data_IF_282990704409
#
_entry.id   IF_282990704409
#
_cell.length_a   1.000
_cell.length_b   1.000
_cell.length_c   1.000
_cell.angle_alpha   90.00
_cell.angle_beta   90.00
_cell.angle_gamma   90.00
#
_symmetry.space_group_name_H-M   'P 1'
#
loop_
_entity.id
_entity.type
_entity.pdbx_description
1 polymer ?
#
# COMPACT_ATOMS: atom_id res chain seq x y z
N UNK A 1 23.63 -12.39 5.33
CA UNK A 1 23.21 -11.29 3.95
C UNK A 1 23.17 -9.65 4.82
N UNK A 2 23.41 -8.94 4.65
CA UNK A 2 23.59 -7.74 4.94
C UNK A 2 22.75 -6.82 4.08
N UNK A 3 21.70 -6.20 5.20
CA UNK A 3 20.88 -5.37 4.39
C UNK A 3 21.04 -3.63 4.91
N UNK A 4 21.07 -3.11 3.46
CA UNK A 4 21.31 -1.84 2.89
C UNK A 4 20.52 -1.12 2.69
N UNK A 5 20.21 0.33 3.14
CA UNK A 5 18.93 1.33 2.53
C UNK A 5 19.05 1.46 1.42
N UNK A 6 18.40 1.21 0.31
CA UNK A 6 18.28 1.76 -0.87
C UNK A 6 17.41 2.81 -0.96
N UNK A 7 16.52 3.29 -0.56
CA UNK A 7 16.08 4.52 -0.73
C UNK A 7 14.40 4.61 0.51
N UNK A 8 14.87 6.17 0.66
CA UNK A 8 13.19 6.27 1.65
C UNK A 8 12.29 7.34 1.13
N UNK A 9 11.37 6.26 0.81
CA UNK A 9 9.90 7.17 0.00
C UNK A 9 9.04 8.01 0.98
N UNK A 10 8.78 9.16 0.12
CA UNK A 10 8.24 9.88 1.32
C UNK A 10 6.60 10.22 0.20
N UNK A 11 5.41 10.01 0.98
CA UNK A 11 4.20 10.40 0.10
C UNK A 11 3.05 9.94 1.10
N UNK A 12 2.78 10.01 2.21
CA UNK A 12 1.75 9.97 3.20
C UNK A 12 1.76 11.42 3.63
N UNK A 13 0.93 11.99 4.44
CA UNK A 13 0.70 13.20 5.03
C UNK A 13 0.15 12.74 6.46
N UNK A 14 1.05 12.94 7.65
CA UNK A 14 1.57 11.50 8.84
C UNK A 14 2.05 10.74 9.13
N UNK A 15 1.38 9.90 10.25
CA UNK A 15 1.83 8.90 10.67
C UNK A 15 1.40 7.44 9.42
N UNK A 16 2.54 6.85 8.81
CA UNK A 16 2.57 5.94 7.66
C UNK A 16 2.11 4.28 9.21
N UNK A 17 1.26 3.80 8.66
CA UNK A 17 1.06 2.65 9.67
C UNK A 17 1.31 1.10 9.34
N UNK A 18 1.03 0.88 8.13
CA UNK A 18 1.65 -0.38 7.72
C UNK A 18 2.37 -0.25 6.09
N UNK A 19 3.44 -0.89 5.79
CA UNK A 19 3.28 -1.51 4.45
C UNK A 19 3.30 -2.73 4.32
N UNK A 20 3.20 -3.66 2.57
CA UNK A 20 2.80 -4.78 2.59
C UNK A 20 3.32 -5.07 1.27
N UNK A 21 4.69 -5.89 0.78
CA UNK A 21 4.86 -6.32 -0.11
C UNK A 21 3.52 -7.18 -0.91
N UNK A 22 3.38 -7.05 -2.62
CA UNK A 22 2.79 -8.02 -3.29
C UNK A 22 3.76 -9.24 -2.75
N UNK A 23 3.01 -10.10 -3.27
CA UNK A 23 3.72 -11.97 -3.39
C UNK A 23 4.73 -11.53 -4.41
N UNK A 24 4.26 -10.98 -5.44
CA UNK A 24 5.56 -10.86 -6.36
C UNK A 24 6.94 -9.79 -6.16
N UNK A 25 6.75 -9.14 -5.41
CA UNK A 25 8.19 -8.40 -4.73
C UNK A 25 8.00 -7.07 -5.91
N UNK A 26 7.47 -6.73 -6.74
CA UNK A 26 7.08 -6.10 -7.29
C UNK A 26 6.49 -4.73 -6.95
N UNK A 27 5.90 -4.57 -6.16
CA UNK A 27 5.14 -3.51 -5.31
C UNK A 27 4.98 -3.68 -4.27
N UNK A 28 4.45 -2.73 -3.62
CA UNK A 28 4.27 -2.72 -2.08
C UNK A 28 3.32 -1.49 -1.86
N UNK A 29 2.84 -1.77 -0.80
CA UNK A 29 1.63 -1.12 -0.54
C UNK A 29 1.08 -0.42 1.03
N UNK A 30 1.38 0.79 1.39
CA UNK A 30 1.35 1.84 2.57
C UNK A 30 -0.02 2.53 2.47
N UNK A 31 0.07 2.35 3.54
CA UNK A 31 -1.45 3.02 4.35
C UNK A 31 -1.17 4.04 5.51
N UNK A 32 -1.80 4.76 5.61
CA UNK A 32 -1.61 5.58 7.29
C UNK A 32 -2.58 6.53 7.49
N UNK A 33 -2.23 7.46 8.50
CA UNK A 33 -3.00 8.73 8.94
C UNK A 33 -4.34 9.16 8.32
N UNK A 34 -3.73 9.78 7.06
CA UNK A 34 -4.36 10.57 5.74
C UNK A 34 -5.42 9.62 5.15
N UNK A 35 -5.30 8.40 5.24
CA UNK A 35 -6.96 7.75 4.65
C UNK A 35 -6.55 7.30 3.43
N UNK A 36 -5.56 7.46 3.51
CA UNK A 36 -5.10 6.99 1.57
C UNK A 36 -4.24 5.78 1.58
N UNK A 37 -4.34 4.93 0.82
CA UNK A 37 -3.11 3.88 0.56
C UNK A 37 -2.72 4.10 -0.90
N UNK A 38 -1.21 3.37 -0.87
CA UNK A 38 -0.61 3.86 -2.12
C UNK A 38 0.21 2.94 -2.16
N UNK A 39 0.23 2.65 -3.54
CA UNK A 39 0.53 1.63 -4.15
C UNK A 39 1.98 1.81 -5.28
N UNK A 40 3.23 1.57 -4.70
CA UNK A 40 4.32 1.86 -5.32
C UNK A 40 5.40 0.82 -6.12
N UNK A 41 5.57 0.84 -7.15
CA UNK A 41 6.30 0.27 -8.46
C UNK A 41 7.79 0.44 -8.22
N UNK A 42 8.03 -0.35 -8.85
CA UNK A 42 9.44 0.09 -8.84
C UNK A 42 9.66 0.66 -10.41
N UNK A 43 10.75 1.79 -10.99
CA UNK A 43 10.98 2.44 -12.38
C UNK A 43 12.39 2.75 -12.24
N UNK A 44 12.96 2.13 -13.11
CA UNK A 44 14.21 1.61 -13.04
C UNK A 44 14.97 1.44 -11.62
N UNK A 45 15.90 2.39 -11.04
CA UNK A 45 16.18 1.93 -9.58
C UNK A 45 15.74 2.59 -8.73
N UNK A 46 14.69 3.33 -9.11
CA UNK A 46 13.25 4.41 -7.42
C UNK A 46 11.96 3.27 -7.76
N UNK A 47 11.66 4.04 -6.42
CA UNK A 47 10.06 3.28 -6.14
C UNK A 47 9.67 4.81 -6.68
N UNK A 48 8.32 4.54 -7.14
CA UNK A 48 7.46 5.57 -7.32
C UNK A 48 6.11 5.10 -6.87
N UNK A 49 4.92 6.21 -6.45
CA UNK A 49 3.62 5.72 -6.59
C UNK A 49 3.44 5.21 -7.98
N UNK A 50 2.38 4.48 -7.86
CA UNK A 50 1.68 3.86 -9.15
C UNK A 50 0.34 4.21 -9.13
N UNK A 51 -0.38 3.91 -8.07
CA UNK A 51 -1.80 4.28 -7.60
C UNK A 51 -2.02 5.12 -6.40
N UNK A 52 -2.74 5.60 -6.37
CA UNK A 52 -4.12 6.34 -4.93
C UNK A 52 -5.10 5.48 -5.19
N UNK A 53 -5.09 5.43 -3.54
CA UNK A 53 -6.52 4.38 -3.29
C UNK A 53 -7.14 5.31 -2.37
N UNK A 54 -8.68 6.23 -3.22
CA UNK A 54 -8.58 6.72 -2.23
C UNK A 54 -10.12 6.62 -1.76
N UNK A 55 -10.97 7.16 -0.92
CA UNK A 55 -12.58 6.65 -0.37
C UNK A 55 -12.84 5.31 -0.07
N UNK A 56 -12.39 4.53 0.67
CA UNK A 56 -12.47 3.40 0.74
C UNK A 56 -12.49 3.13 2.46
N UNK A 57 -11.81 4.31 3.04
CA UNK A 57 -12.30 4.56 5.02
C UNK A 57 -12.36 5.92 5.40
N UNK A 58 -12.81 6.19 6.15
CA UNK A 58 -13.30 7.66 6.83
C UNK A 58 -12.16 8.00 7.79
N UNK A 59 -11.60 7.21 8.34
CA UNK A 59 -10.73 7.24 9.59
C UNK A 59 -9.09 6.32 8.86
N UNK A 60 -8.40 6.43 9.52
CA UNK A 60 -7.11 6.04 9.71
C UNK A 60 -6.84 4.39 9.26
N UNK A 61 -6.04 4.27 8.43
CA UNK A 61 -6.18 3.24 7.41
C UNK A 61 -5.04 2.17 8.53
N UNK A 62 -5.43 1.58 9.18
CA UNK A 62 -3.84 1.09 10.23
C UNK A 62 -3.09 -0.23 9.63
N UNK A 63 -3.79 -1.31 8.24
CA UNK A 63 -3.10 -2.22 8.12
C UNK A 63 -3.54 -2.45 6.87
N UNK A 64 -3.15 -2.44 5.71
CA UNK A 64 -3.09 -3.19 4.46
C UNK A 64 -2.75 -5.00 4.27
N UNK A 65 -2.82 -5.54 3.75
CA UNK A 65 -2.39 -6.97 3.22
C UNK A 65 -2.79 -7.41 2.21
N UNK A 66 -1.91 -8.09 1.17
CA UNK A 66 -2.09 -8.67 -0.16
C UNK A 66 -2.74 -10.08 0.04
N UNK A 67 -3.71 -10.38 -0.84
CA UNK A 67 -3.73 -12.05 -1.11
C UNK A 67 -3.01 -12.64 -1.44
N UNK A 68 -2.75 -13.90 -1.20
CA UNK A 68 -1.62 -14.82 -2.00
C UNK A 68 -1.64 -15.22 -2.81
N UNK A 69 -2.66 -14.77 -3.83
CA UNK A 69 -2.70 -14.63 -4.94
C UNK A 69 -2.45 -13.19 -5.64
N UNK A 70 -2.55 -12.47 -4.84
CA UNK A 70 -2.13 -10.80 -5.42
C UNK A 70 -2.91 -10.42 -6.18
N UNK A 71 -4.25 -10.58 -6.10
CA UNK A 71 -5.50 -10.07 -6.91
C UNK A 71 -5.90 -8.94 -6.23
N UNK A 72 -5.85 -9.12 -5.18
CA UNK A 72 -7.14 -9.03 -3.72
C UNK A 72 -5.97 -8.01 -2.82
N UNK A 73 -6.48 -6.45 -2.14
CA UNK A 73 -5.79 -6.17 -1.36
C UNK A 73 -6.77 -5.81 -0.49
N UNK A 74 -6.58 -6.05 1.02
CA UNK A 74 -7.56 -5.30 2.14
C UNK A 74 -6.85 -4.70 3.02
N UNK A 75 -8.02 -3.88 3.07
CA UNK A 75 -7.50 -2.68 4.37
C UNK A 75 -8.18 -2.76 5.53
N UNK A 76 -7.52 -2.21 6.65
CA UNK A 76 -8.08 -1.95 8.23
C UNK A 76 -7.94 -0.93 8.55
N UNK A 77 -9.23 -0.21 8.63
CA UNK A 77 -9.33 1.24 9.60
C UNK A 77 -10.02 1.20 11.24
N UNK A 78 -9.14 2.53 11.58
CA UNK A 78 -9.73 2.72 12.67
C UNK A 78 -11.64 2.87 12.64
N UNK A 79 -12.06 3.16 11.58
CA UNK A 79 -13.36 3.74 11.46
C UNK A 79 -14.20 2.18 11.74
N UNK A 80 -13.71 1.30 11.83
CA UNK A 80 -14.60 0.10 11.83
C UNK A 80 -14.82 -0.76 10.72
N UNK A 81 -14.05 -1.05 9.85
CA UNK A 81 -14.63 -1.20 8.25
C UNK A 81 -13.15 -1.98 7.93
N UNK A 82 -13.30 -3.12 6.83
CA UNK A 82 -12.46 -3.95 6.21
C UNK A 82 -13.04 -3.29 4.84
N UNK A 83 -12.17 -2.86 3.84
CA UNK A 83 -11.66 -3.02 2.62
C UNK A 83 -11.31 -3.78 1.94
N UNK A 84 -11.99 -4.41 1.01
CA UNK A 84 -11.04 -5.18 -0.54
C UNK A 84 -11.31 -4.77 -1.36
N UNK A 85 -10.20 -4.52 -2.19
CA UNK A 85 -9.61 -4.04 -3.27
C UNK A 85 -9.30 -4.95 -4.25
N UNK A 86 -10.18 -5.11 -5.73
CA UNK A 86 -9.69 -5.86 -6.73
C UNK A 86 -8.80 -5.12 -7.77
N UNK A 87 -8.07 -6.13 -8.28
CA UNK A 87 -7.17 -5.75 -9.16
C UNK A 87 -7.79 -6.22 -10.85
N UNK A 88 -8.05 -5.11 -11.21
CA UNK A 88 -9.32 -4.98 -12.47
C UNK A 88 -7.50 -5.51 -13.73
N UNK A 89 -8.55 -6.33 -14.54
CA UNK A 89 -8.09 -6.23 -16.04
C UNK A 89 -7.44 -5.08 -16.10
N UNK A 90 -6.53 -4.67 -16.71
CA UNK A 90 -5.80 -3.51 -17.45
C UNK A 90 -5.30 -2.42 -16.45
N UNK A 91 -5.31 -3.10 -15.07
CA UNK A 91 -5.00 -1.66 -13.81
C UNK A 91 -3.49 -2.11 -13.31
#
# INVERSE_FOLDING_TARGET
AKLELVQTVIGHKGIVWNVSWHPLGNVFASCGEDKIIKLWSRDGEEWAVKTVLVDGHQRTIREVSWSPCGNFLASASFDGTTAVWDKKSGS
#
